data_IF_343408159732
#
_entry.id   IF_343408159732
#
_cell.length_a   1.000
_cell.length_b   1.000
_cell.length_c   1.000
_cell.angle_alpha   90.00
_cell.angle_beta   90.00
_cell.angle_gamma   90.00
#
_symmetry.space_group_name_H-M   'P 1'
#
loop_
_entity.id
_entity.type
_entity.pdbx_description
1 polymer ?
#
# COMPACT_ATOMS: atom_id res chain seq x y z
N UNK A 1 7.54 -0.93 7.46
CA UNK A 1 8.07 0.43 7.45
C UNK A 1 9.53 1.31 6.58
N UNK A 2 10.24 2.03 6.70
CA UNK A 2 11.49 2.13 5.76
C UNK A 2 12.83 1.14 5.91
N UNK A 3 12.60 0.92 6.99
CA UNK A 3 13.56 -0.04 7.70
C UNK A 3 13.60 -1.19 6.74
N UNK A 4 12.37 -1.85 6.65
CA UNK A 4 12.03 -3.20 6.06
C UNK A 4 12.37 -2.97 4.63
N UNK A 5 11.99 -1.85 4.17
CA UNK A 5 11.88 -1.90 2.68
C UNK A 5 13.75 -1.99 2.26
N UNK A 6 14.36 -1.09 3.08
CA UNK A 6 15.62 -1.34 2.28
C UNK A 6 16.30 -2.40 2.64
N UNK A 7 16.19 -2.98 3.86
CA UNK A 7 16.91 -4.80 3.70
C UNK A 7 16.14 -5.96 3.20
N UNK A 8 15.19 -5.66 2.72
CA UNK A 8 14.45 -6.24 1.69
C UNK A 8 15.26 -6.49 0.33
N UNK A 9 15.21 -4.49 -0.33
CA UNK A 9 15.98 -4.35 -1.15
C UNK A 9 17.47 -5.16 -1.53
N UNK A 10 18.31 -4.63 -0.75
CA UNK A 10 19.26 -5.27 -0.37
C UNK A 10 19.40 -6.58 -0.36
N UNK A 11 18.76 -7.74 0.65
CA UNK A 11 18.57 -9.05 0.18
C UNK A 11 18.40 -9.55 -0.90
N UNK A 12 17.54 -8.61 -2.16
CA UNK A 12 17.12 -8.94 -3.03
C UNK A 12 18.08 -8.51 -4.45
N UNK A 13 19.20 -8.11 -3.82
CA UNK A 13 19.96 -7.27 -5.01
C UNK A 13 19.43 -6.09 -5.60
N UNK A 14 18.55 -5.75 -5.43
CA UNK A 14 17.72 -4.51 -6.49
C UNK A 14 18.41 -3.31 -5.83
N UNK A 15 18.87 -2.63 -6.68
CA UNK A 15 19.48 -1.15 -7.03
C UNK A 15 18.22 -0.18 -6.27
N UNK A 16 18.46 0.27 -4.81
CA UNK A 16 17.91 0.79 -4.24
C UNK A 16 18.36 2.71 -4.21
N UNK A 17 17.68 3.47 -4.38
CA UNK A 17 17.24 4.93 -4.06
C UNK A 17 16.85 5.30 -3.02
N UNK A 18 16.73 6.41 -2.82
CA UNK A 18 16.01 7.54 -2.05
C UNK A 18 15.97 9.09 -2.65
N UNK A 19 15.22 9.36 -2.52
CA UNK A 19 14.40 11.08 -3.38
C UNK A 19 13.83 11.30 -2.25
N UNK A 20 14.24 12.18 -1.53
CA UNK A 20 13.18 13.45 -0.70
C UNK A 20 12.62 14.15 -1.19
N UNK A 21 10.98 14.01 -1.01
CA UNK A 21 10.04 14.65 -1.77
C UNK A 21 9.48 16.24 -0.85
N UNK A 22 10.17 16.27 0.51
CA UNK A 22 9.58 17.13 1.55
C UNK A 22 9.55 18.75 0.48
N UNK A 23 11.09 18.76 0.36
CA UNK A 23 10.74 20.19 -0.16
C UNK A 23 9.76 20.55 -1.46
N UNK A 24 9.72 19.73 -2.30
CA UNK A 24 8.91 20.25 -3.35
C UNK A 24 7.15 19.70 -2.74
N UNK A 25 7.01 18.81 -1.82
CA UNK A 25 5.76 18.85 -1.11
C UNK A 25 5.30 20.43 -0.27
N UNK A 26 6.62 20.81 0.16
CA UNK A 26 6.21 22.17 1.07
C UNK A 26 6.27 23.13 0.16
N UNK A 27 6.98 22.89 -0.82
CA UNK A 27 6.47 23.74 -1.90
C UNK A 27 5.18 24.24 -2.57
N UNK A 28 4.49 22.81 -2.94
CA UNK A 28 3.52 23.03 -3.40
C UNK A 28 1.79 23.20 -2.57
N UNK A 29 2.28 22.78 -1.31
CA UNK A 29 1.69 23.39 0.27
C UNK A 29 1.17 24.62 0.59
N UNK A 30 2.33 25.39 0.28
CA UNK A 30 2.76 26.57 0.55
C UNK A 30 1.74 27.57 -0.66
N UNK A 31 2.07 26.98 -1.83
CA UNK A 31 1.72 27.50 -3.81
C UNK A 31 -0.12 26.95 -3.18
N UNK A 32 -0.79 26.36 -2.63
CA UNK A 32 -1.81 26.00 -2.45
C UNK A 32 -2.37 26.88 -1.23
N UNK A 33 -1.67 28.02 -0.22
CA UNK A 33 -2.14 28.35 0.82
C UNK A 33 -2.78 27.59 1.83
N UNK A 34 -2.35 26.01 1.78
CA UNK A 34 -2.48 25.05 2.75
C UNK A 34 -2.20 25.04 4.18
N UNK A 35 -2.85 24.76 5.26
CA UNK A 35 -2.85 25.49 6.14
C UNK A 35 -1.28 24.83 6.93
N UNK A 36 -1.12 23.36 6.69
CA UNK A 36 0.07 22.77 7.03
C UNK A 36 1.49 23.38 6.88
N UNK A 37 1.54 24.48 5.80
CA UNK A 37 2.45 25.13 5.66
C UNK A 37 2.67 26.61 6.09
N UNK A 38 1.64 26.77 6.99
CA UNK A 38 1.31 27.72 7.87
C UNK A 38 2.09 27.51 9.53
N UNK A 39 2.27 25.88 9.41
CA UNK A 39 3.18 25.64 10.81
C UNK A 39 1.46 24.41 11.38
N UNK A 40 -0.07 24.88 11.01
CA UNK A 40 -0.71 23.87 11.58
C UNK A 40 -0.67 22.60 11.18
N UNK A 41 -1.07 21.60 12.15
CA UNK A 41 -1.03 20.20 11.78
C UNK A 41 -2.29 19.41 11.08
N UNK A 42 -2.44 20.19 9.89
CA UNK A 42 -3.38 19.69 9.08
C UNK A 42 -2.78 18.51 8.39
N UNK A 43 -3.84 17.37 8.44
CA UNK A 43 -3.08 16.06 7.98
C UNK A 43 -4.25 15.53 7.04
N UNK A 44 -5.10 16.04 6.26
CA UNK A 44 -6.25 16.06 5.43
C UNK A 44 -5.82 15.46 4.05
N UNK A 45 -7.05 15.37 3.33
CA UNK A 45 -7.01 14.62 1.87
C UNK A 45 -5.83 15.24 0.99
N UNK A 46 -6.12 16.75 1.23
CA UNK A 46 -5.10 17.52 0.55
C UNK A 46 -3.45 17.31 0.49
N UNK A 47 -2.99 16.90 1.98
CA UNK A 47 -2.09 16.57 2.34
C UNK A 47 -1.11 15.37 2.08
N UNK A 48 -2.29 14.47 2.28
CA UNK A 48 -2.18 13.34 1.36
C UNK A 48 -1.48 12.99 -0.11
N UNK A 49 -2.54 13.95 -1.12
CA UNK A 49 -2.77 13.84 -1.98
C UNK A 49 -1.55 14.25 -2.81
N UNK A 50 -0.79 15.98 -1.97
CA UNK A 50 0.46 16.19 -2.68
C UNK A 50 1.37 15.06 -2.53
N UNK A 51 1.53 14.51 -1.23
CA UNK A 51 3.06 13.55 -0.75
C UNK A 51 3.06 12.58 -2.24
N UNK A 52 1.27 11.91 -2.20
CA UNK A 52 1.20 10.62 -3.51
C UNK A 52 1.30 10.89 -4.87
N UNK A 53 0.73 12.30 -5.09
CA UNK A 53 1.17 12.65 -6.39
C UNK A 53 2.39 13.04 -6.60
N UNK A 54 3.51 13.57 -5.70
CA UNK A 54 4.87 14.02 -6.13
C UNK A 54 5.60 12.49 -6.66
N UNK A 55 5.07 11.37 -5.51
CA UNK A 55 5.56 9.96 -5.64
C UNK A 55 5.35 9.22 -6.65
N UNK A 56 4.34 9.75 -7.61
CA UNK A 56 3.79 8.93 -8.77
C UNK A 56 4.94 10.15 -10.05
N UNK A 57 4.56 11.29 -9.80
CA UNK A 57 5.18 12.33 -10.19
C UNK A 57 6.63 11.51 -11.12
N UNK A 58 7.65 11.58 -9.67
CA UNK A 58 9.03 11.29 -9.59
C UNK A 58 9.48 10.26 -10.50
N UNK A 59 8.52 8.74 -10.11
CA UNK A 59 8.59 7.46 -10.45
C UNK A 59 8.36 7.05 -12.02
N UNK A 60 7.36 8.19 -12.71
CA UNK A 60 7.22 8.00 -14.02
C UNK A 60 8.10 8.94 -14.64
N UNK A 61 8.53 10.20 -14.59
CA UNK A 61 9.90 10.96 -14.52
C UNK A 61 11.17 9.98 -15.16
N UNK A 62 11.38 9.36 -13.82
CA UNK A 62 12.32 8.80 -13.31
C UNK A 62 12.52 7.05 -14.74
N UNK A 63 11.23 6.73 -14.85
CA UNK A 63 11.25 5.69 -15.38
C UNK A 63 11.55 5.92 -16.94
N UNK A 64 10.86 7.00 -17.68
CA UNK A 64 11.41 7.71 -18.89
C UNK A 64 12.87 8.06 -19.27
N UNK A 65 13.45 9.07 -18.14
CA UNK A 65 14.51 8.89 -18.17
C UNK A 65 15.75 7.87 -18.05
N UNK A 66 15.30 6.62 -17.41
CA UNK A 66 16.06 5.42 -17.27
C UNK A 66 15.95 4.26 -18.81
N UNK A 67 14.56 4.68 -19.14
CA UNK A 67 13.91 3.87 -19.72
C UNK A 67 13.54 2.44 -19.48
N UNK A 68 13.35 2.72 -18.70
CA UNK A 68 11.96 2.11 -17.94
C UNK A 68 10.30 2.05 -17.65
N UNK A 69 10.09 1.38 -16.90
CA UNK A 69 8.76 2.04 -16.28
C UNK A 69 8.36 1.80 -15.18
N UNK A 70 7.22 2.10 -14.52
CA UNK A 70 6.56 1.69 -13.56
C UNK A 70 6.19 0.84 -12.87
N UNK A 71 6.28 -0.48 -11.97
CA UNK A 71 5.46 -1.25 -11.73
C UNK A 71 4.70 -1.07 -10.41
N UNK A 72 3.52 -0.93 -10.66
CA UNK A 72 2.52 -0.66 -9.52
C UNK A 72 2.07 -1.28 -8.34
N UNK A 73 2.64 -1.47 -7.56
CA UNK A 73 2.13 -2.07 -5.89
C UNK A 73 0.46 -2.69 -5.46
N UNK A 74 -0.39 -1.71 -5.93
CA UNK A 74 -1.56 -2.03 -6.02
C UNK A 74 -2.27 -3.42 -5.60
N UNK A 75 -2.75 -3.33 -5.06
CA UNK A 75 -3.57 -4.95 -5.15
C UNK A 75 -5.17 -4.87 -5.51
N UNK A 76 -6.01 -6.32 -5.66
CA UNK A 76 -6.85 -6.38 -6.05
C UNK A 76 -8.12 -5.83 -4.95
N UNK A 77 -7.26 -5.89 -3.49
CA UNK A 77 -8.46 -5.32 -2.08
C UNK A 77 -8.69 -4.07 -2.60
N UNK A 78 -7.29 -3.76 -2.67
CA UNK A 78 -7.17 -1.68 -2.80
C UNK A 78 -7.86 -1.46 -3.81
N UNK A 79 -8.38 -2.08 -4.51
CA UNK A 79 -8.67 -1.19 -5.97
C UNK A 79 -10.11 -1.52 -5.56
N UNK A 80 -10.86 -2.92 -5.47
CA UNK A 80 -12.02 -3.07 -5.40
C UNK A 80 -12.60 -2.49 -4.02
N UNK A 81 -11.99 -1.88 -2.91
CA UNK A 81 -12.91 -1.10 -2.02
C UNK A 81 -12.14 0.69 -2.35
N UNK A 82 -11.49 0.96 -3.43
CA UNK A 82 -11.12 2.36 -3.67
C UNK A 82 -10.08 2.41 -2.30
N UNK A 83 -9.50 1.98 -1.95
CA UNK A 83 -8.56 2.42 -0.50
C UNK A 83 -7.33 2.48 -1.07
N UNK A 84 -7.45 3.83 -1.95
CA UNK A 84 -6.18 4.57 -2.41
C UNK A 84 -5.68 5.88 -1.94
N UNK A 85 -5.01 6.44 -2.55
CA UNK A 85 -5.08 8.15 -2.53
C UNK A 85 -6.22 8.52 -3.39
N UNK A 86 -6.84 10.06 -3.04
CA UNK A 86 -8.03 10.09 -4.20
C UNK A 86 -7.73 11.25 -5.48
N UNK A 87 -7.65 10.12 -6.46
CA UNK A 87 -8.10 10.88 -7.69
C UNK A 87 -6.30 10.45 -8.20
N UNK A 88 -4.92 11.16 -7.72
CA UNK A 88 -3.89 10.97 -8.44
C UNK A 88 -3.16 10.21 -6.71
N UNK A 89 -2.11 9.24 -7.47
CA UNK A 89 -0.92 8.78 -6.74
C UNK A 89 -0.69 7.16 -6.79
N UNK A 90 -0.74 6.66 -5.44
CA UNK A 90 0.26 5.57 -5.76
C UNK A 90 -0.57 4.07 -6.41
N UNK A 91 -1.38 4.01 -6.65
CA UNK A 91 -2.15 2.80 -7.54
C UNK A 91 -1.75 3.63 -9.26
N UNK A 92 -1.40 4.79 -9.38
CA UNK A 92 -0.77 4.42 -10.60
C UNK A 92 0.62 3.98 -11.51
N UNK A 93 0.38 3.65 -12.51
CA UNK A 93 1.62 2.86 -12.68
C UNK A 93 1.50 2.25 -14.32
N UNK A 94 2.72 2.02 -15.03
CA UNK A 94 2.96 1.34 -16.23
C UNK A 94 1.96 0.15 -16.05
N UNK A 95 2.48 -0.81 -15.39
CA UNK A 95 2.06 -2.01 -14.84
C UNK A 95 1.26 -2.69 -13.64
N UNK A 96 0.41 -2.57 -13.03
CA UNK A 96 -0.09 -2.60 -12.09
C UNK A 96 -0.13 -4.91 -12.26
N UNK A 97 1.20 -5.23 -11.47
CA UNK A 97 1.33 -7.06 -11.40
C UNK A 97 0.46 -7.73 -10.42
N UNK A 98 -0.18 -6.83 -9.36
CA UNK A 98 -0.98 -7.42 -8.05
C UNK A 98 -2.37 -7.17 -8.73
N UNK A 99 -3.03 -6.54 -9.77
CA UNK A 99 -4.02 -6.23 -9.88
C UNK A 99 -5.41 -6.92 -9.66
N UNK A 100 -4.47 -8.25 -10.32
CA UNK A 100 -5.64 -9.56 -9.90
C UNK A 100 -5.91 -10.47 -8.45
N UNK A 101 -4.76 -9.87 -7.48
CA UNK A 101 -4.22 -10.31 -6.59
C UNK A 101 -4.76 -10.35 -5.07
N UNK A 102 -5.71 -11.02 -4.01
CA UNK A 102 -6.19 -10.05 -2.94
C UNK A 102 -5.38 -10.63 -2.35
N UNK A 103 -5.00 -9.20 -1.30
CA UNK A 103 -3.90 -8.41 0.04
C UNK A 103 -4.01 -10.03 0.85
N UNK A 104 -4.82 -11.11 0.88
CA UNK A 104 -5.17 -12.29 1.48
C UNK A 104 -4.29 -13.08 1.02
N UNK A 105 -4.24 -13.27 -0.26
CA UNK A 105 -3.43 -14.32 -1.28
C UNK A 105 -1.89 -13.64 -1.02
N UNK A 106 -1.33 -12.39 -1.17
CA UNK A 106 -0.09 -11.85 -1.51
C UNK A 106 0.21 -12.26 -0.54
N UNK A 107 -0.34 -12.00 1.16
CA UNK A 107 0.34 -12.71 2.66
C UNK A 107 0.64 -13.88 2.58
N UNK A 108 0.07 -14.61 1.86
CA UNK A 108 -0.21 -16.25 1.65
C UNK A 108 1.00 -16.65 0.99
N UNK A 109 0.96 -16.23 -0.11
CA UNK A 109 2.11 -16.27 -1.30
C UNK A 109 3.91 -15.81 -0.50
N UNK A 110 3.83 -14.52 0.45
CA UNK A 110 4.76 -14.28 0.92
C UNK A 110 5.19 -15.67 1.73
N UNK A 111 3.78 -16.26 2.97
CA UNK A 111 4.13 -17.07 3.94
C UNK A 111 4.81 -18.54 3.32
N UNK A 112 4.24 -19.28 2.01
CA UNK A 112 4.66 -19.80 1.75
C UNK A 112 6.33 -19.57 0.71
N UNK A 113 6.52 -18.90 0.30
CA UNK A 113 7.67 -18.43 0.01
C UNK A 113 9.05 -18.65 0.80
N UNK A 114 8.84 -18.59 2.08
CA UNK A 114 9.61 -18.64 3.52
C UNK A 114 9.37 -19.80 3.94
N UNK A 115 8.81 -20.62 3.37
CA UNK A 115 8.94 -22.10 3.47
C UNK A 115 9.11 -23.13 2.98
N UNK A 116 9.60 -22.57 1.56
CA UNK A 116 9.71 -23.33 0.43
C UNK A 116 11.46 -23.35 0.01
N UNK A 117 12.49 -22.86 0.35
CA UNK A 117 14.15 -22.60 0.47
C UNK A 117 14.27 -21.64 -0.87
N UNK A 118 13.30 -20.94 -1.26
CA UNK A 118 13.58 -20.08 -2.59
C UNK A 118 14.49 -18.37 -2.23
N UNK A 119 14.47 -18.65 -1.04
CA UNK A 119 15.59 -17.75 -0.16
C UNK A 119 16.40 -17.59 0.78
N UNK A 120 17.28 -17.15 0.94
CA UNK A 120 17.98 -17.08 2.08
C UNK A 120 17.57 -16.69 3.80
N UNK A 121 18.13 -17.38 4.01
CA UNK A 121 17.65 -17.79 6.13
C UNK A 121 17.64 -16.04 6.14
N UNK A 122 18.43 -14.78 5.91
CA UNK A 122 17.94 -13.71 5.80
C UNK A 122 17.05 -12.81 5.26
N UNK A 123 16.96 -13.41 4.37
CA UNK A 123 15.64 -12.62 3.65
C UNK A 123 14.49 -13.22 3.64
N UNK A 124 14.38 -14.37 4.44
CA UNK A 124 13.04 -14.76 4.77
C UNK A 124 12.94 -14.45 6.01
N UNK A 125 13.49 -13.62 7.25
CA UNK A 125 13.82 -13.31 8.27
C UNK A 125 12.59 -12.09 8.01
N UNK A 126 13.61 -11.07 6.76
CA UNK A 126 13.31 -9.56 6.08
C UNK A 126 11.61 -9.79 6.20
N UNK A 127 11.47 -10.82 5.64
CA UNK A 127 10.05 -11.26 5.04
C UNK A 127 8.57 -11.74 5.98
N UNK A 128 9.10 -12.45 7.01
CA UNK A 128 8.55 -12.23 8.07
C UNK A 128 7.91 -11.29 8.75
N UNK A 129 9.18 -10.01 9.35
CA UNK A 129 9.00 -9.08 9.74
C UNK A 129 8.04 -8.13 8.97
N UNK A 130 8.18 -8.14 7.44
CA UNK A 130 7.27 -7.67 6.62
C UNK A 130 5.69 -8.08 6.96
N UNK A 131 5.45 -9.61 7.12
CA UNK A 131 4.18 -10.04 7.16
C UNK A 131 3.32 -9.84 8.31
N UNK A 132 4.44 -9.59 9.79
CA UNK A 132 4.09 -9.17 10.89
C UNK A 132 3.95 -7.61 11.24
N UNK A 133 4.03 -6.44 10.11
CA UNK A 133 4.09 -5.53 10.37
C UNK A 133 2.51 -4.72 10.29
N UNK A 134 2.14 -4.18 11.28
CA UNK A 134 0.63 -3.60 11.19
C UNK A 134 0.25 -3.28 9.84
N UNK A 135 -0.84 -3.04 8.73
CA UNK A 135 -0.86 -2.48 7.60
C UNK A 135 -1.62 -1.30 8.00
N UNK A 136 -0.64 0.02 7.60
CA UNK A 136 -1.61 1.23 8.12
C UNK A 136 -0.98 2.10 6.74
N UNK A 137 -1.93 3.52 6.75
CA UNK A 137 -1.46 4.41 6.08
C UNK A 137 0.41 4.98 6.07
N UNK A 138 0.63 5.13 5.02
CA UNK A 138 1.97 5.30 4.96
C UNK A 138 2.10 7.30 4.83
N UNK A 139 1.51 7.44 5.10
CA UNK A 139 1.30 9.44 4.29
C UNK A 139 0.71 10.31 5.35
N UNK A 140 0.28 9.64 6.42
CA UNK A 140 0.28 10.43 7.80
C UNK A 140 1.06 10.00 9.07
N UNK A 141 1.33 11.14 9.70
CA UNK A 141 2.18 11.03 10.85
C UNK A 141 1.46 10.29 11.84
N UNK A 142 2.08 9.31 12.24
CA UNK A 142 1.58 8.29 13.82
C UNK A 142 0.91 9.64 14.79
N UNK A 143 0.30 9.28 15.33
CA UNK A 143 -0.33 9.81 16.59
C UNK A 143 0.07 10.17 17.65
N UNK A 144 0.22 11.29 18.54
CA UNK A 144 0.85 12.08 19.61
C UNK A 144 1.14 10.63 20.43
N UNK A 145 0.64 9.56 20.79
CA UNK A 145 1.05 8.15 21.32
C UNK A 145 1.78 7.29 20.64
N UNK A 146 2.54 7.72 19.26
CA UNK A 146 3.20 6.42 18.71
C UNK A 146 2.79 5.69 18.09
N UNK A 147 1.23 5.62 18.28
CA UNK A 147 0.64 4.53 17.14
C UNK A 147 0.03 4.62 16.30
N UNK A 148 0.78 3.90 15.45
CA UNK A 148 0.28 3.98 13.45
C UNK A 148 -0.77 3.76 13.54
N UNK A 149 -1.45 4.43 12.83
CA UNK A 149 -3.09 4.07 12.63
C UNK A 149 -3.29 2.43 11.59
N UNK A 150 -4.08 1.74 12.21
CA UNK A 150 -4.46 0.75 11.29
C UNK A 150 -5.32 0.52 10.29
N UNK A 151 -5.07 0.40 9.36
CA UNK A 151 -6.04 0.45 8.10
C UNK A 151 -7.41 -0.46 8.67
N UNK A 152 -7.52 -2.26 8.99
CA UNK A 152 -8.66 -2.71 9.18
C UNK A 152 -9.18 -2.21 9.82
N UNK A 153 -8.43 -1.24 11.25
CA UNK A 153 -9.49 -0.68 11.86
C UNK A 153 -10.47 0.59 11.39
N UNK A 154 -10.19 0.59 10.27
CA UNK A 154 -10.82 2.07 9.30
C UNK A 154 -11.85 1.28 8.22
N UNK A 155 -11.29 0.06 7.91
CA UNK A 155 -12.38 -0.54 6.57
C UNK A 155 -12.54 -1.70 7.16
N UNK A 156 -12.28 -2.15 8.12
CA UNK A 156 -12.69 -3.74 8.73
C UNK A 156 -11.82 -4.79 7.68
N UNK A 157 -11.56 -6.18 8.67
CA UNK A 157 -10.54 -7.19 8.13
C UNK A 157 -10.65 -7.53 6.70
N UNK A 158 -9.29 -7.43 6.18
CA UNK A 158 -9.36 -7.81 4.80
C UNK A 158 -9.53 -9.47 4.22
N UNK A 159 -9.38 -10.29 5.23
CA UNK A 159 -10.28 -11.76 5.45
C UNK A 159 -11.55 -11.35 4.80
N UNK A 160 -12.48 -11.00 5.45
CA UNK A 160 -13.76 -10.33 4.94
C UNK A 160 -14.01 -9.57 4.00
N UNK A 161 -13.40 -8.62 3.11
CA UNK A 161 -13.47 -8.02 1.86
C UNK A 161 -13.00 -9.23 1.23
N UNK A 162 -12.02 -9.64 0.91
CA UNK A 162 -11.32 -10.64 0.18
C UNK A 162 -11.93 -11.87 -0.47
N UNK A 163 -12.85 -12.34 1.11
CA UNK A 163 -14.09 -13.32 0.64
C UNK A 163 -15.26 -12.52 -0.18
N UNK A 164 -15.95 -11.23 0.06
CA UNK A 164 -16.73 -11.08 -0.53
C UNK A 164 -16.58 -10.63 -1.96
N UNK A 165 -15.05 -9.90 -2.22
CA UNK A 165 -14.55 -9.99 -3.50
C UNK A 165 -14.67 -10.92 -4.39
N UNK A 166 -14.18 -12.38 -4.01
CA UNK A 166 -13.76 -13.48 -4.62
C UNK A 166 -15.62 -13.80 -4.76
N UNK A 167 -16.46 -14.28 -3.81
CA UNK A 167 -17.62 -14.92 -4.39
C UNK A 167 -18.61 -13.70 -5.15
N UNK A 168 -18.17 -12.55 -4.88
CA UNK A 168 -18.96 -11.51 -6.00
C UNK A 168 -18.81 -11.27 -7.07
N UNK A 169 -17.27 -10.94 -7.44
CA UNK A 169 -16.75 -10.71 -8.96
C UNK A 169 -16.66 -12.10 -9.57
N UNK A 170 -15.92 -13.26 -8.45
CA UNK A 170 -15.24 -14.26 -9.47
C UNK A 170 -16.97 -15.32 -9.71
N UNK A 171 -17.70 -15.11 -9.00
CA UNK A 171 -18.87 -16.41 -8.80
C UNK A 171 -20.25 -15.59 -9.12
N UNK A 172 -20.66 -14.08 -9.20
CA UNK A 172 -21.21 -13.38 -9.49
C UNK A 172 -22.47 -13.77 -8.72
N UNK A 173 -22.14 -14.11 -6.84
CA UNK A 173 -23.10 -14.10 -6.55
C UNK A 173 -23.85 -12.85 -6.10
N UNK A 174 -25.06 -13.05 -5.50
CA UNK A 174 -25.63 -12.14 -4.66
C UNK A 174 -25.24 -11.53 -3.01
N UNK A 175 -25.32 -10.30 -3.00
CA UNK A 175 -24.78 -9.83 -1.79
C UNK A 175 -24.94 -10.38 -0.58
N UNK A 176 -26.66 -10.77 -0.63
CA UNK A 176 -27.19 -11.33 0.07
C UNK A 176 -27.26 -12.95 0.63
N UNK A 177 -26.17 -13.75 -0.38
CA UNK A 177 -26.09 -14.68 -0.05
C UNK A 177 -24.59 -15.01 0.30
N UNK A 178 -23.27 -13.39 -0.28
CA UNK A 178 -22.57 -13.90 0.31
C UNK A 178 -22.52 -12.86 1.61
N UNK A 179 -23.52 -12.97 1.86
CA UNK A 179 -23.61 -11.65 3.39
C UNK A 179 -23.88 -13.72 4.62
N UNK A 180 -24.68 -13.75 3.74
CA UNK A 180 -25.19 -15.55 4.57
C UNK A 180 -24.04 -16.16 4.72
N UNK A 181 -23.17 -16.68 3.76
CA UNK A 181 -21.74 -17.48 3.73
C UNK A 181 -21.29 -16.69 4.50
N UNK A 182 -20.62 -15.69 5.10
CA UNK A 182 -19.76 -15.06 5.67
C UNK A 182 -20.25 -15.42 6.96
N UNK A 183 -21.34 -15.01 7.57
CA UNK A 183 -21.92 -15.26 8.46
C UNK A 183 -21.42 -16.93 9.19
N UNK A 184 -21.67 -17.70 8.56
CA UNK A 184 -21.28 -19.31 8.64
C UNK A 184 -19.73 -19.66 8.47
N UNK A 185 -19.03 -18.61 7.76
CA UNK A 185 -17.87 -18.90 7.79
C UNK A 185 -17.11 -18.69 9.39
N UNK A 186 -17.71 -17.32 9.56
CA UNK A 186 -17.15 -17.07 10.84
C UNK A 186 -17.55 -16.60 12.52
N UNK A 187 -18.91 -17.58 12.34
CA UNK A 187 -19.50 -17.90 13.55
C UNK A 187 -19.26 -19.26 13.58
#
# INVERSE_FOLDING_TARGET
SKGNAWKLMDALGVKAEEIDIRPAATRMLEDMGHPFSEGEPVYDVTFENVQAGLRTDYLFRLAGQRQGFVIGTGDLSEMALGWCTYGVGDQMSHYAVNTGVPKTLIQYLIRWTTRTDQFDEATEEVLEAILNAEISPELVPAGEDGKVQSTEDQIGPYALHDFFVHHIARYGQKPSKVAFLAWHAWH
#
